data_IF_477999874935
#
_entry.id   IF_477999874935
#
_cell.length_a   1.000
_cell.length_b   1.000
_cell.length_c   1.000
_cell.angle_alpha   90.00
_cell.angle_beta   90.00
_cell.angle_gamma   90.00
#
_symmetry.space_group_name_H-M   'P 1'
#
loop_
_entity.id
_entity.type
_entity.pdbx_description
1 polymer ?
#
# COMPACT_ATOMS: atom_id res chain seq x y z
N UNK A 1 -38.12 11.47 4.90
CA UNK A 1 -36.96 10.83 5.62
C UNK A 1 -35.67 11.55 5.32
N UNK A 2 -35.17 12.02 5.55
CA UNK A 2 -33.66 13.05 5.06
C UNK A 2 -32.88 12.32 6.27
N UNK A 3 -31.92 11.25 5.47
CA UNK A 3 -30.90 10.62 6.27
C UNK A 3 -29.63 11.97 6.18
N UNK A 4 -29.76 11.90 7.92
CA UNK A 4 -28.38 12.97 8.29
C UNK A 4 -27.19 12.46 7.71
N UNK A 5 -26.30 12.43 6.43
CA UNK A 5 -25.12 11.54 6.17
C UNK A 5 -24.09 12.75 7.15
N UNK A 6 -23.78 12.34 8.24
CA UNK A 6 -22.65 13.13 8.73
C UNK A 6 -21.26 12.26 7.88
N UNK A 7 -20.44 13.36 7.69
CA UNK A 7 -19.58 12.64 7.30
C UNK A 7 -18.49 11.71 8.04
N UNK A 8 -18.20 10.52 7.44
CA UNK A 8 -17.59 9.46 8.83
C UNK A 8 -16.41 10.08 9.32
N UNK A 9 -16.26 9.25 10.13
CA UNK A 9 -15.00 9.33 11.25
C UNK A 9 -14.20 9.92 10.22
N UNK A 10 -13.65 8.37 9.29
CA UNK A 10 -12.36 8.47 8.83
C UNK A 10 -12.41 9.37 7.50
N UNK A 11 -13.63 9.93 7.15
CA UNK A 11 -13.02 11.04 6.02
C UNK A 11 -12.48 12.06 6.70
N UNK A 12 -12.99 12.34 8.26
CA UNK A 12 -12.63 13.78 8.90
C UNK A 12 -11.17 13.46 8.88
N UNK A 13 -10.87 12.37 9.42
CA UNK A 13 -9.07 12.10 9.43
C UNK A 13 -8.50 12.42 8.19
N UNK A 14 -8.82 11.78 6.97
CA UNK A 14 -8.45 12.10 5.86
C UNK A 14 -7.73 13.33 5.45
N UNK A 15 -9.71 14.22 5.69
CA UNK A 15 -9.53 15.44 4.93
C UNK A 15 -8.68 16.38 5.83
N UNK A 16 -8.15 16.23 6.94
CA UNK A 16 -7.32 16.61 8.08
C UNK A 16 -6.21 16.42 7.56
N UNK A 17 -5.42 15.76 7.17
CA UNK A 17 -4.30 15.19 6.20
C UNK A 17 -3.79 16.45 5.26
N UNK A 18 -4.91 17.37 4.86
CA UNK A 18 -5.08 18.65 3.91
C UNK A 18 -3.99 18.03 2.71
N UNK A 19 -3.07 18.92 2.90
CA UNK A 19 -1.81 18.92 1.28
C UNK A 19 -1.03 17.86 1.23
N UNK A 20 -0.82 17.49 2.80
CA UNK A 20 -0.09 15.92 2.53
C UNK A 20 -0.42 14.93 1.51
N UNK A 21 -1.93 14.82 1.63
CA UNK A 21 -2.64 13.66 0.92
C UNK A 21 -2.42 13.97 0.05
N UNK A 22 -2.92 15.45 -0.76
CA UNK A 22 -2.90 15.83 -2.19
C UNK A 22 -1.41 15.72 -2.87
N UNK A 23 0.16 15.60 -2.01
CA UNK A 23 1.15 15.42 -2.24
C UNK A 23 0.99 14.11 -3.02
N UNK A 24 1.05 13.17 -1.83
CA UNK A 24 1.31 11.70 -2.15
C UNK A 24 0.57 10.99 -3.40
N UNK A 25 -1.14 11.53 -3.56
CA UNK A 25 -1.49 11.01 -4.34
C UNK A 25 -0.98 11.57 -5.88
N UNK A 26 -0.75 12.49 -6.04
CA UNK A 26 -0.37 13.40 -7.02
C UNK A 26 1.08 13.34 -7.71
N UNK A 27 1.78 13.07 -6.70
CA UNK A 27 3.42 12.84 -6.75
C UNK A 27 3.82 12.25 -8.44
N UNK A 28 5.16 12.94 -8.84
CA UNK A 28 5.73 12.73 -9.73
C UNK A 28 6.02 11.61 -10.39
N UNK A 29 6.31 10.29 -9.21
CA UNK A 29 6.12 8.90 -9.41
C UNK A 29 4.74 8.47 -9.85
N UNK A 30 3.73 8.51 -9.39
CA UNK A 30 2.41 8.11 -9.54
C UNK A 30 2.29 8.17 -11.02
N UNK A 31 2.74 9.41 -11.70
CA UNK A 31 2.21 9.70 -12.98
C UNK A 31 3.50 9.71 -14.24
N UNK A 32 4.42 9.28 -13.72
CA UNK A 32 5.80 8.87 -14.61
C UNK A 32 5.29 7.10 -14.27
N UNK A 33 5.09 6.41 -13.03
CA UNK A 33 4.45 5.18 -13.45
C UNK A 33 3.58 4.98 -14.36
N UNK A 34 2.24 5.19 -14.26
CA UNK A 34 1.32 5.48 -15.18
C UNK A 34 1.51 5.39 -16.48
N UNK A 35 2.43 6.64 -16.93
CA UNK A 35 2.76 6.67 -18.21
C UNK A 35 4.02 5.87 -18.70
N UNK A 36 4.79 4.94 -17.82
CA UNK A 36 5.02 4.17 -18.61
C UNK A 36 7.27 4.96 -18.48
N UNK A 37 6.98 6.35 -18.39
CA UNK A 37 8.39 7.04 -18.30
C UNK A 37 9.21 7.13 -17.03
N UNK A 38 8.76 6.50 -16.27
CA UNK A 38 9.41 6.18 -15.16
C UNK A 38 11.10 5.55 -15.17
N UNK A 39 12.15 6.29 -14.90
CA UNK A 39 12.88 5.43 -15.06
C UNK A 39 13.96 4.16 -14.55
N UNK A 40 13.95 3.11 -15.12
CA UNK A 40 14.11 1.57 -14.61
C UNK A 40 14.81 1.60 -13.11
N UNK A 41 15.79 2.28 -13.18
CA UNK A 41 16.45 2.89 -11.67
C UNK A 41 15.62 3.01 -10.37
N UNK A 42 15.02 4.13 -10.82
CA UNK A 42 13.94 4.39 -9.54
C UNK A 42 13.43 3.80 -9.47
N UNK A 43 12.35 3.21 -9.89
CA UNK A 43 11.63 1.88 -10.32
C UNK A 43 11.90 0.83 -9.12
N UNK A 44 13.08 0.25 -9.95
CA UNK A 44 13.86 -0.69 -8.72
C UNK A 44 14.37 -0.19 -7.31
N UNK A 45 14.47 0.89 -7.09
CA UNK A 45 14.95 1.14 -5.89
C UNK A 45 13.66 1.15 -4.96
N UNK A 46 12.78 1.87 -5.76
CA UNK A 46 11.34 2.23 -5.32
C UNK A 46 10.70 0.16 -4.83
N UNK A 47 10.89 -0.51 -5.51
CA UNK A 47 10.60 -2.00 -5.38
C UNK A 47 11.01 -2.62 -4.07
N UNK A 48 12.33 -2.21 -3.72
CA UNK A 48 13.42 -2.71 -3.15
C UNK A 48 12.97 -2.52 -1.19
N UNK A 49 12.32 -0.62 -1.56
CA UNK A 49 12.25 -0.60 0.14
C UNK A 49 11.17 -0.85 -0.29
N UNK A 50 9.70 -0.97 -1.14
CA UNK A 50 8.28 -1.59 -0.58
C UNK A 50 8.22 -2.73 -0.70
N UNK A 51 9.18 -3.71 -0.69
CA UNK A 51 9.09 -5.03 -0.68
C UNK A 51 9.93 -5.59 1.22
N UNK A 52 10.28 -4.55 1.92
CA UNK A 52 11.30 -4.77 2.94
C UNK A 52 9.04 -3.73 4.06
N UNK A 53 9.02 -2.61 3.13
CA UNK A 53 7.13 -2.13 4.08
C UNK A 53 6.54 -3.33 3.84
N UNK A 54 6.49 -4.34 2.63
CA UNK A 54 5.73 -5.10 2.87
C UNK A 54 5.87 -6.30 3.82
N UNK A 55 6.93 -6.62 4.69
CA UNK A 55 6.79 -7.35 5.61
C UNK A 55 6.05 -6.99 6.70
N UNK A 56 6.58 -5.49 7.00
CA UNK A 56 6.31 -4.77 8.58
C UNK A 56 4.90 -4.75 8.30
N UNK A 57 4.22 -4.34 6.84
CA UNK A 57 2.10 -4.62 6.62
C UNK A 57 2.31 -5.45 6.89
N UNK A 58 2.44 -6.84 6.48
CA UNK A 58 1.82 -7.96 6.70
C UNK A 58 1.76 -8.62 8.31
N UNK A 59 2.73 -8.12 9.17
CA UNK A 59 3.03 -8.32 10.61
C UNK A 59 2.51 -7.35 11.21
N UNK A 60 1.94 -5.80 10.91
CA UNK A 60 0.72 -5.33 11.54
C UNK A 60 -1.07 -5.64 11.25
N UNK A 61 -1.01 -5.86 9.71
CA UNK A 61 -2.02 -6.82 9.52
C UNK A 61 -2.65 -8.48 10.38
N UNK A 62 -1.90 -9.25 10.72
CA UNK A 62 -1.61 -10.06 11.48
C UNK A 62 -2.08 -9.91 12.74
N UNK A 63 -1.20 -8.63 13.18
CA UNK A 63 -2.05 -8.18 14.73
C UNK A 63 -2.96 -7.23 14.51
N UNK A 64 -3.82 -6.81 13.43
CA UNK A 64 -4.49 -6.48 13.50
C UNK A 64 -5.89 -7.94 13.58
N UNK A 65 -5.42 -9.23 12.67
CA UNK A 65 -6.30 -10.32 13.05
C UNK A 65 -6.66 -10.40 14.84
N UNK A 66 -5.36 -10.54 15.11
CA UNK A 66 -5.47 -11.03 16.35
C UNK A 66 -5.93 -10.22 17.38
N UNK A 67 -5.80 -8.75 17.43
CA UNK A 67 -6.50 -8.29 18.17
C UNK A 67 -8.00 -7.84 17.82
N UNK A 68 -8.67 -8.00 17.02
CA UNK A 68 -9.85 -8.05 16.60
C UNK A 68 -10.94 -7.97 17.23
N UNK A 69 -11.95 -7.85 17.32
CA UNK A 69 -13.05 -8.21 18.80
C UNK A 69 -13.71 -9.38 18.11
N UNK A 70 -14.12 -9.55 16.97
CA UNK A 70 -15.21 -10.63 16.60
C UNK A 70 -14.51 -11.79 15.57
N UNK A 71 -15.14 -12.34 15.58
CA UNK A 71 -14.86 -13.49 14.47
C UNK A 71 -15.21 -13.02 12.84
N UNK A 72 -16.06 -11.85 13.20
CA UNK A 72 -16.47 -11.30 11.29
C UNK A 72 -15.87 -10.08 11.60
N UNK A 73 -14.89 -9.46 12.56
CA UNK A 73 -14.24 -8.55 12.22
C UNK A 73 -12.83 -9.24 11.35
N UNK A 74 -12.26 -10.66 12.02
CA UNK A 74 -11.06 -10.94 11.36
C UNK A 74 -11.30 -11.84 10.05
N UNK A 75 -12.48 -11.86 9.48
CA UNK A 75 -12.54 -12.67 7.77
C UNK A 75 -12.38 -11.23 7.43
N UNK A 76 -12.55 -10.11 7.36
CA UNK A 76 -11.97 -9.51 6.10
C UNK A 76 -10.30 -8.82 6.45
N UNK A 77 -10.19 -9.12 7.71
CA UNK A 77 -8.67 -8.67 8.04
C UNK A 77 -7.57 -10.33 7.34
N UNK A 78 -8.07 -11.13 7.45
CA UNK A 78 -7.82 -12.76 6.70
C UNK A 78 -7.44 -12.55 5.55
N UNK A 79 -8.91 -12.48 4.86
CA UNK A 79 -8.86 -12.28 3.54
C UNK A 79 -8.08 -11.28 3.06
N UNK A 80 -7.43 -10.24 3.52
CA UNK A 80 -7.06 -9.15 2.97
C UNK A 80 -5.46 -9.31 2.98
N UNK A 81 -4.95 -10.07 4.18
CA UNK A 81 -3.52 -10.66 4.40
C UNK A 81 -3.30 -12.02 3.01
N UNK A 82 -4.39 -12.56 3.09
CA UNK A 82 -4.35 -13.56 1.69
C UNK A 82 -4.23 -13.07 0.92
N UNK A 83 -4.78 -11.93 0.34
CA UNK A 83 -4.29 -11.14 -0.81
C UNK A 83 -2.95 -10.10 -1.18
N UNK A 84 -2.57 -9.96 -0.18
CA UNK A 84 -0.93 -9.17 0.18
C UNK A 84 -0.30 -10.61 0.22
N UNK A 85 -0.23 -11.43 0.79
CA UNK A 85 0.50 -12.50 0.65
C UNK A 85 0.79 -13.42 -0.55
N UNK A 86 0.00 -13.15 -1.64
CA UNK A 86 -0.15 -13.72 -2.57
C UNK A 86 0.15 -12.91 -3.77
N UNK A 87 -0.92 -12.16 -4.72
CA UNK A 87 -0.94 -11.52 -5.80
C UNK A 87 0.55 -10.35 -5.63
N UNK A 88 0.63 -9.86 -4.86
CA UNK A 88 1.56 -8.39 -4.29
C UNK A 88 2.98 -9.26 -4.38
N UNK A 89 3.05 -9.95 -3.76
CA UNK A 89 4.34 -10.73 -3.17
C UNK A 89 5.06 -11.45 -4.80
N UNK A 90 4.03 -12.22 -5.43
CA UNK A 90 4.28 -12.36 -6.89
C UNK A 90 4.40 -11.64 -7.81
N UNK A 91 4.03 -10.32 -7.79
CA UNK A 91 4.57 -8.71 -8.74
C UNK A 91 5.51 -8.86 -8.47
N UNK A 92 6.06 -8.48 -6.69
CA UNK A 92 7.26 -8.45 -6.82
C UNK A 92 8.28 -9.45 -7.16
N UNK A 93 8.54 -10.19 -7.01
CA UNK A 93 9.17 -11.39 -7.57
C UNK A 93 9.27 -11.18 -8.96
N UNK A 94 8.32 -11.41 -10.06
CA UNK A 94 8.26 -11.22 -11.21
C UNK A 94 8.86 -10.12 -11.30
N UNK A 95 9.07 -8.71 -10.52
CA UNK A 95 9.42 -7.40 -11.48
C UNK A 95 11.22 -7.07 -10.63
N UNK A 96 11.60 -8.07 -10.05
CA UNK A 96 13.28 -8.37 -9.24
C UNK A 96 13.65 -9.11 -10.38
N UNK A 97 12.87 -10.50 -11.02
CA UNK A 97 13.46 -11.13 -11.92
C UNK A 97 13.41 -10.48 -13.69
N UNK A 98 12.14 -9.38 -13.55
CA UNK A 98 12.45 -8.75 -15.48
C UNK A 98 13.67 -7.82 -15.13
N UNK A 99 13.77 -7.24 -13.92
CA UNK A 99 15.21 -5.76 -13.54
C UNK A 99 16.17 -6.61 -13.14
N UNK A 100 16.71 -8.19 -13.33
CA UNK A 100 18.24 -8.78 -13.29
C UNK A 100 18.21 -8.38 -12.01
N UNK A 101 17.41 -8.19 -10.63
CA UNK A 101 17.68 -7.64 -9.61
C UNK A 101 18.20 -9.09 -8.50
N UNK A 102 19.03 -9.29 -8.10
CA UNK A 102 19.22 -10.72 -7.41
C UNK A 102 18.84 -10.06 -5.81
N UNK A 103 18.77 -11.27 -5.15
CA UNK A 103 18.69 -11.24 -3.84
C UNK A 103 19.88 -10.51 -2.70
N UNK A 104 21.22 -10.66 -3.43
CA UNK A 104 22.55 -10.10 -3.01
C UNK A 104 22.49 -8.63 -3.37
N UNK A 105 22.04 -8.43 -4.79
CA UNK A 105 22.37 -6.73 -4.88
C UNK A 105 20.84 -6.62 -4.04
N UNK A 106 19.73 -6.83 -4.02
CA UNK A 106 18.79 -6.26 -3.06
C UNK A 106 19.28 -6.23 -1.08
N UNK A 107 19.96 -6.78 -1.34
CA UNK A 107 20.97 -7.03 0.08
C UNK A 107 21.76 -5.61 0.42
N UNK A 108 22.50 -5.25 -0.65
CA UNK A 108 23.30 -4.20 -0.55
C UNK A 108 23.18 -2.69 -0.94
N UNK A 109 21.39 -2.60 -1.09
CA UNK A 109 20.75 -1.56 -1.04
C UNK A 109 20.08 -0.96 0.29
N UNK A 110 20.88 0.56 0.99
CA UNK A 110 20.46 0.72 2.36
C UNK A 110 18.57 1.01 2.58
N UNK A 111 18.34 0.82 3.83
CA UNK A 111 16.74 1.31 3.67
C UNK A 111 17.32 3.01 3.72
N UNK A 112 15.96 3.36 3.07
CA UNK A 112 15.71 4.81 3.04
C UNK A 112 15.39 5.09 4.50
N UNK A 113 15.49 6.45 4.71
CA UNK A 113 15.21 6.83 5.87
C UNK A 113 13.74 6.81 6.30
N UNK A 114 12.76 6.96 5.21
CA UNK A 114 11.31 6.66 5.53
C UNK A 114 11.03 5.25 5.41
N UNK A 115 11.91 4.15 4.98
CA UNK A 115 11.43 2.53 5.01
C UNK A 115 11.72 2.45 6.08
N UNK A 116 13.12 3.14 7.04
CA UNK A 116 12.89 2.58 8.35
C UNK A 116 12.30 2.99 9.48
N UNK A 117 11.45 4.12 9.12
CA UNK A 117 10.72 5.37 9.76
C UNK A 117 9.39 3.91 9.91
N UNK A 118 8.81 3.96 8.62
CA UNK A 118 7.42 3.45 8.97
C UNK A 118 7.34 1.97 8.90
N UNK A 119 8.28 1.23 8.47
CA UNK A 119 8.59 -0.13 9.11
C UNK A 119 8.44 -0.17 10.83
N UNK A 120 9.03 0.60 11.27
CA UNK A 120 9.62 0.77 12.98
C UNK A 120 8.26 0.94 13.24
N UNK A 121 7.11 2.57 12.66
CA UNK A 121 6.00 2.43 12.85
C UNK A 121 4.87 1.37 13.03
N UNK A 122 4.79 1.01 12.07
CA UNK A 122 3.94 -0.64 11.77
C UNK A 122 4.33 -1.51 12.87
N UNK A 123 5.96 -2.12 13.06
CA UNK A 123 6.29 -3.23 13.88
C UNK A 123 5.74 -2.45 15.79
N UNK A 124 5.67 -1.10 16.16
CA UNK A 124 5.51 -0.61 17.03
C UNK A 124 4.62 -0.77 17.37
N UNK A 125 3.22 -0.46 16.53
CA UNK A 125 1.65 -0.01 16.76
C UNK A 125 1.45 -1.57 16.80
N UNK A 126 1.85 -2.49 15.49
CA UNK A 126 1.90 -4.11 16.11
C UNK A 126 1.90 -4.76 17.28
N UNK A 127 2.98 -4.12 18.03
CA UNK A 127 2.97 -4.80 19.27
C UNK A 127 2.72 -4.74 20.10
N UNK A 128 2.74 -3.10 20.26
CA UNK A 128 1.96 -2.36 21.52
C UNK A 128 0.67 -0.87 21.55
N UNK A 129 0.44 -0.91 19.89
CA UNK A 129 -0.80 0.01 19.57
C UNK A 129 -2.12 -0.79 20.25
N UNK A 130 -3.08 0.10 20.45
CA UNK A 130 -4.72 -0.11 20.16
C UNK A 130 -5.11 -0.64 18.75
N UNK A 131 -5.83 -1.58 18.90
CA UNK A 131 -6.84 -1.79 17.17
C UNK A 131 -6.87 -0.42 16.37
N UNK A 132 -7.63 0.47 17.07
CA UNK A 132 -7.13 1.82 16.06
C UNK A 132 -6.23 2.78 15.64
N UNK A 133 -5.45 2.49 16.45
CA UNK A 133 -3.91 3.02 15.65
C UNK A 133 -3.26 2.13 14.36
N UNK A 134 -3.65 0.66 14.79
CA UNK A 134 -3.18 -0.38 13.87
C UNK A 134 -4.05 -0.01 12.25
N UNK A 135 -5.65 0.47 12.58
CA UNK A 135 -6.38 0.13 11.64
C UNK A 135 -6.14 1.56 11.31
N UNK A 136 -5.50 3.04 12.04
CA UNK A 136 -5.28 4.00 11.25
C UNK A 136 -4.09 4.34 10.11
N UNK A 137 -3.41 3.20 10.47
CA UNK A 137 -1.34 2.63 9.65
C UNK A 137 -2.27 2.20 8.38
N UNK A 138 -3.14 1.12 8.68
CA UNK A 138 -3.40 0.54 7.28
C UNK A 138 -4.24 1.47 6.61
N UNK A 139 -5.26 1.93 7.16
CA UNK A 139 -6.09 3.02 6.13
C UNK A 139 -5.35 4.53 5.88
N UNK A 140 -4.29 4.53 6.29
CA UNK A 140 -3.42 5.77 5.76
C UNK A 140 -3.16 4.41 4.58
N UNK A 141 -2.15 4.15 4.23
CA UNK A 141 -1.36 3.21 3.65
C UNK A 141 -2.17 2.57 2.05
N UNK A 142 -3.54 2.09 2.79
CA UNK A 142 -4.22 1.60 1.49
C UNK A 142 -5.25 2.39 0.81
N UNK A 143 -5.20 3.66 1.40
CA UNK A 143 -6.60 5.02 0.90
C UNK A 143 -5.81 5.52 0.17
N UNK A 144 -4.31 5.78 0.42
CA UNK A 144 -3.35 6.84 -0.51
C UNK A 144 -2.81 5.72 -1.31
N UNK A 145 -2.60 4.42 -1.24
CA UNK A 145 -2.76 3.94 -2.68
C UNK A 145 -3.93 3.70 -3.49
N UNK A 146 -4.91 3.50 -3.60
CA UNK A 146 -6.37 3.51 -3.97
C UNK A 146 -6.51 4.87 -4.57
N UNK A 147 -5.82 6.17 -3.96
CA UNK A 147 -6.18 6.98 -4.58
C UNK A 147 -5.84 7.85 -5.11
N UNK A 148 -4.30 7.37 -5.52
CA UNK A 148 -3.73 7.56 -6.57
C UNK A 148 -3.54 6.74 -7.86
N UNK A 149 -3.76 5.07 -7.69
CA UNK A 149 -3.94 4.57 -9.01
C UNK A 149 -5.48 4.92 -9.48
N UNK A 150 -6.22 5.34 -8.81
CA UNK A 150 -7.75 5.59 -9.04
C UNK A 150 -7.56 7.30 -9.89
N UNK A 151 -6.51 8.04 -10.18
CA UNK A 151 -6.38 9.15 -10.60
C UNK A 151 -6.00 8.58 -11.90
N UNK A 152 -5.11 7.48 -12.27
CA UNK A 152 -4.46 7.17 -13.47
C UNK A 152 -4.71 6.22 -14.31
N UNK A 153 -5.42 4.87 -13.64
CA UNK A 153 -6.15 3.93 -14.39
C UNK A 153 -6.14 4.04 -15.15
N UNK A 154 -7.38 5.19 -15.58
CA UNK A 154 -7.79 5.35 -17.03
C UNK A 154 -6.61 5.59 -18.06
N UNK A 155 -5.68 5.95 -18.15
CA UNK A 155 -4.36 6.36 -18.54
C UNK A 155 -2.99 6.00 -18.27
N UNK A 156 -3.28 5.00 -17.78
CA UNK A 156 -1.78 3.90 -17.61
C UNK A 156 -1.84 3.20 -19.08
N UNK A 157 -0.42 3.44 -19.32
CA UNK A 157 0.14 2.83 -20.38
C UNK A 157 0.31 1.35 -20.12
N UNK A 158 0.12 0.09 -21.14
CA UNK A 158 -0.40 -1.09 -20.94
C UNK A 158 1.16 -2.22 -21.67
N UNK A 159 2.48 -1.43 -21.48
CA UNK A 159 3.36 -2.32 -22.43
C UNK A 159 4.34 -2.35 -21.41
N UNK A 160 4.38 -2.22 -20.10
CA UNK A 160 5.43 -3.06 -19.13
C UNK A 160 5.05 -3.12 -18.25
N UNK A 161 4.80 -4.15 -17.58
CA UNK A 161 3.88 -5.41 -16.77
C UNK A 161 4.51 -4.61 -15.34
N UNK A 162 5.63 -4.12 -15.11
CA UNK A 162 6.21 -3.53 -13.99
C UNK A 162 5.83 -2.27 -13.85
N UNK A 163 5.51 -1.70 -14.74
CA UNK A 163 4.50 -0.56 -13.96
C UNK A 163 2.48 -0.68 -13.78
N UNK A 164 2.32 -1.40 -15.07
CA UNK A 164 0.35 -1.09 -15.01
C UNK A 164 0.06 -2.12 -13.79
N UNK A 165 0.70 -3.29 -13.57
CA UNK A 165 -0.15 -3.90 -12.29
C UNK A 165 0.12 -3.51 -11.73
N UNK A 166 1.04 -2.88 -11.16
CA UNK A 166 0.96 -2.09 -9.48
C UNK A 166 -0.22 -0.56 -9.62
N UNK A 167 -0.75 -0.21 -10.58
CA UNK A 167 -1.92 0.47 -10.78
C UNK A 167 -2.89 -0.54 -10.54
N UNK A 168 -2.96 -1.26 -11.20
CA UNK A 168 -3.92 -2.85 -11.17
C UNK A 168 -4.15 -2.76 -9.55
N UNK A 169 -3.07 -3.53 -9.27
CA UNK A 169 -3.26 -4.12 -7.85
C UNK A 169 -4.16 -2.97 -6.69
N UNK A 170 -3.86 -1.80 -7.29
CA UNK A 170 -4.25 -0.86 -6.19
C UNK A 170 -5.62 -0.23 -6.79
N UNK A 171 -6.16 -0.66 -7.60
CA UNK A 171 -7.66 -0.31 -8.22
C UNK A 171 -8.52 -1.19 -8.50
N UNK A 172 -9.24 -0.73 -8.51
CA UNK A 172 -10.77 -1.55 -9.16
C UNK A 172 -11.64 -2.01 -7.77
N UNK A 173 -12.63 -2.76 -8.37
CA UNK A 173 -13.41 -3.83 -7.35
C UNK A 173 -13.03 -4.51 -6.42
N UNK A 174 -11.88 -5.57 -6.38
CA UNK A 174 -11.06 -6.24 -6.09
C UNK A 174 -10.57 -5.23 -4.81
N UNK A 175 -9.70 -4.11 -4.98
CA UNK A 175 -9.07 -3.56 -3.88
C UNK A 175 -10.14 -2.96 -3.13
N UNK A 176 -10.95 -2.20 -3.81
CA UNK A 176 -11.89 -1.47 -3.42
C UNK A 176 -12.70 -2.07 -2.30
N UNK A 177 -13.02 -3.66 -2.60
CA UNK A 177 -13.98 -4.23 -2.18
C UNK A 177 -13.04 -4.44 -0.12
N UNK A 178 -11.92 -4.40 -0.51
CA UNK A 178 -10.89 -4.46 1.10
C UNK A 178 -10.77 -4.01 1.76
N UNK A 179 -10.60 -2.86 1.46
CA UNK A 179 -10.29 -1.58 1.84
C UNK A 179 -11.42 -0.41 1.83
N UNK A 180 -13.01 -0.86 1.73
CA UNK A 180 -13.93 -0.06 1.72
C UNK A 180 -14.64 0.13 2.73
#
# INVERSE_FOLDING_TARGET
MSIITGTRFTEKLKASSGEQWNRVVTHRFTKELAAGTIDREVLKKYLVQDHRFLDAFVVLLASIVANARSLSDRIPACQFLALITAKENTYFERCFESMNCSSEERKTIPDAACTTGFCNLMRQVAQNGTLGEMLSVIVVCEWTYMSWADLVKDVTVREDFTTYEWVDLHSGPEFEGVVS
#
